data_IF_243237458767
#
_entry.id   IF_243237458767
#
_cell.length_a   1.000
_cell.length_b   1.000
_cell.length_c   1.000
_cell.angle_alpha   90.00
_cell.angle_beta   90.00
_cell.angle_gamma   90.00
#
_symmetry.space_group_name_H-M   'P 1'
#
loop_
_entity.id
_entity.type
_entity.pdbx_description
1 polymer ?
#
# COMPACT_ATOMS: atom_id res chain seq x y z
N UNK A 1 2.41 -17.66 18.04
CA UNK A 1 1.25 -16.91 18.22
C UNK A 1 0.22 -17.36 18.05
N UNK A 2 -1.12 -17.23 18.78
CA UNK A 2 -2.17 -17.82 19.03
C UNK A 2 -3.29 -17.57 17.74
N UNK A 3 -3.86 -19.00 17.36
CA UNK A 3 -4.59 -19.21 15.71
C UNK A 3 -5.16 -17.66 15.86
N UNK A 4 -6.11 -17.43 16.71
CA UNK A 4 -7.20 -16.01 17.00
C UNK A 4 -6.73 -14.65 16.66
N UNK A 5 -5.18 -14.84 16.92
CA UNK A 5 -3.97 -13.31 16.52
C UNK A 5 -3.80 -13.18 15.16
N UNK A 6 -3.59 -14.50 14.29
CA UNK A 6 -3.42 -14.02 13.24
C UNK A 6 -4.36 -13.73 12.24
N UNK A 7 -5.60 -14.27 12.82
CA UNK A 7 -6.54 -13.76 11.63
C UNK A 7 -7.05 -12.47 12.33
N UNK A 8 -6.92 -11.81 13.45
CA UNK A 8 -6.90 -10.19 13.07
C UNK A 8 -5.44 -9.48 12.85
N UNK A 9 -4.38 -10.41 12.75
CA UNK A 9 -3.88 -9.60 11.91
C UNK A 9 -4.13 -9.69 9.98
N UNK A 10 -4.41 -11.16 9.93
CA UNK A 10 -4.98 -11.28 8.34
C UNK A 10 -6.28 -9.65 8.12
N UNK A 11 -7.54 -9.98 9.14
CA UNK A 11 -8.21 -8.82 8.95
C UNK A 11 -7.57 -7.44 9.11
N UNK A 12 -6.74 -7.21 9.64
CA UNK A 12 -6.30 -5.85 9.36
C UNK A 12 -5.56 -5.70 8.09
N UNK A 13 -4.42 -6.56 7.99
CA UNK A 13 -4.13 -6.25 6.47
C UNK A 13 -4.89 -5.89 5.44
N UNK A 14 -6.12 -6.97 5.44
CA UNK A 14 -7.43 -6.82 4.56
C UNK A 14 -8.27 -5.73 4.41
N UNK A 15 -8.29 -4.70 5.29
CA UNK A 15 -8.88 -3.88 5.48
C UNK A 15 -7.90 -2.49 5.37
N UNK A 16 -6.94 -2.42 5.81
CA UNK A 16 -5.77 -1.93 4.83
C UNK A 16 -5.58 -1.96 3.39
N UNK A 17 -5.47 -2.74 2.94
CA UNK A 17 -5.70 -3.33 1.24
C UNK A 17 -6.87 -2.48 1.13
N UNK A 18 -8.00 -3.37 1.08
CA UNK A 18 -9.67 -2.61 0.67
C UNK A 18 -9.65 -1.07 0.99
N UNK A 19 -8.89 -0.01 1.77
CA UNK A 19 -8.84 1.60 2.05
C UNK A 19 -8.04 1.55 1.19
N UNK A 20 -6.93 0.91 0.97
CA UNK A 20 -6.35 1.71 -0.08
C UNK A 20 -6.74 1.63 -1.36
N UNK A 21 -7.58 0.79 -1.74
CA UNK A 21 -8.06 0.40 -3.26
C UNK A 21 -9.20 1.94 -3.54
N UNK A 22 -10.23 1.53 -1.71
CA UNK A 22 -10.92 2.85 -2.06
C UNK A 22 -10.76 3.97 -2.17
N UNK A 23 -9.24 4.70 -2.21
CA UNK A 23 -8.67 5.68 -1.89
C UNK A 23 -8.44 5.33 -3.47
N UNK A 24 -7.65 5.08 -4.32
CA UNK A 24 -7.82 5.27 -5.51
C UNK A 24 -8.42 4.97 -6.40
N UNK A 25 -9.27 4.30 -6.08
CA UNK A 25 -10.80 4.59 -6.77
C UNK A 25 -11.21 5.85 -7.02
N UNK A 26 -11.34 6.74 -5.61
CA UNK A 26 -11.56 7.83 -5.45
C UNK A 26 -10.70 8.94 -5.72
N UNK A 27 -9.48 8.30 -6.22
CA UNK A 27 -8.61 9.58 -6.75
C UNK A 27 -8.97 9.29 -8.26
N UNK A 28 -9.06 8.49 -8.84
CA UNK A 28 -9.54 8.18 -10.29
C UNK A 28 -10.33 9.12 -10.41
N UNK A 29 -11.55 8.56 -9.73
CA UNK A 29 -12.77 9.44 -9.98
C UNK A 29 -12.20 10.81 -10.42
N UNK A 30 -11.98 11.42 -8.89
CA UNK A 30 -12.01 12.84 -8.69
C UNK A 30 -11.24 13.55 -10.05
N UNK A 31 -10.19 12.87 -10.39
CA UNK A 31 -9.04 13.44 -11.82
C UNK A 31 -9.78 13.50 -12.77
N UNK A 32 -10.59 12.11 -13.36
CA UNK A 32 -11.67 12.19 -14.59
C UNK A 32 -12.71 13.32 -14.01
N UNK A 33 -13.28 13.75 -13.23
CA UNK A 33 -14.09 14.81 -12.65
C UNK A 33 -13.41 16.35 -12.99
N UNK A 34 -12.41 16.16 -12.52
CA UNK A 34 -11.37 17.47 -12.92
C UNK A 34 -10.95 17.45 -14.31
N UNK A 35 -11.05 16.78 -15.33
CA UNK A 35 -10.83 17.10 -16.76
C UNK A 35 -11.94 17.50 -17.01
N UNK A 36 -13.26 16.78 -16.97
CA UNK A 36 -14.77 17.19 -17.31
C UNK A 36 -15.22 18.42 -16.57
N UNK A 37 -14.09 19.41 -15.42
CA UNK A 37 -15.00 20.73 -15.54
C UNK A 37 -13.28 21.58 -14.88
N UNK A 38 -12.83 22.58 -15.06
CA UNK A 38 -12.17 23.01 -15.15
C UNK A 38 -11.61 24.15 -13.85
N UNK A 39 -12.88 24.34 -13.52
CA UNK A 39 -12.84 25.00 -12.28
C UNK A 39 -12.95 24.60 -11.18
N UNK A 40 -13.48 23.32 -11.58
CA UNK A 40 -12.77 21.95 -10.20
C UNK A 40 -11.65 21.66 -10.20
N UNK A 41 -10.61 21.55 -11.78
CA UNK A 41 -9.42 21.32 -11.34
C UNK A 41 -8.60 22.60 -10.68
N UNK A 42 -9.13 23.89 -10.70
CA UNK A 42 -8.21 24.33 -10.35
C UNK A 42 -8.44 24.82 -8.79
N UNK A 43 -9.89 24.37 -8.32
CA UNK A 43 -9.89 24.76 -6.97
C UNK A 43 -9.57 23.25 -6.14
N UNK A 44 -9.25 22.22 -6.69
CA UNK A 44 -8.47 21.14 -6.15
C UNK A 44 -7.53 20.76 -6.33
N UNK A 45 -6.57 21.81 -7.70
CA UNK A 45 -5.05 21.49 -7.44
C UNK A 45 -4.60 20.31 -8.58
N UNK A 46 -6.27 19.80 -8.87
CA UNK A 46 -5.67 17.94 -10.06
C UNK A 46 -5.36 18.04 -10.92
N UNK A 47 -4.20 17.53 -11.44
CA UNK A 47 -3.25 17.39 -12.52
C UNK A 47 -3.48 16.40 -12.81
N UNK A 48 -3.33 15.97 -13.98
CA UNK A 48 -2.84 14.71 -14.95
C UNK A 48 -1.91 13.61 -14.05
N UNK A 49 -0.75 14.29 -13.47
CA UNK A 49 0.01 13.58 -12.17
C UNK A 49 -0.74 12.72 -11.16
N UNK A 50 -2.16 13.13 -10.64
CA UNK A 50 -2.72 12.18 -9.77
C UNK A 50 -2.94 10.82 -10.31
N UNK A 51 -3.15 10.69 -11.69
CA UNK A 51 -3.31 9.31 -12.41
C UNK A 51 -2.06 8.44 -12.16
N UNK A 52 -0.81 9.17 -11.79
CA UNK A 52 0.58 8.59 -11.52
C UNK A 52 0.18 8.16 -10.09
N UNK A 53 -0.22 9.34 -8.96
CA UNK A 53 -0.19 8.87 -7.69
C UNK A 53 -1.19 7.80 -7.57
N UNK A 54 -2.28 7.75 -8.16
CA UNK A 54 -3.53 6.59 -8.13
C UNK A 54 -3.04 5.25 -8.45
N UNK A 55 -1.72 5.09 -9.85
CA UNK A 55 -1.09 3.87 -9.75
C UNK A 55 -0.27 3.39 -8.99
N UNK A 56 0.63 4.36 -8.02
CA UNK A 56 1.64 4.21 -7.49
C UNK A 56 0.88 3.46 -5.89
N UNK A 57 -0.65 4.34 -5.86
CA UNK A 57 -1.20 3.75 -4.52
C UNK A 57 -1.62 2.43 -4.74
N UNK A 58 -2.24 2.05 -6.10
CA UNK A 58 -2.57 0.85 -6.55
C UNK A 58 -1.77 0.17 -6.69
N UNK A 59 -0.48 -0.01 -6.88
CA UNK A 59 0.88 -0.88 -7.01
C UNK A 59 1.09 -1.04 -5.34
N UNK A 60 1.41 -0.44 -4.54
CA UNK A 60 1.62 -0.40 -3.02
C UNK A 60 0.40 -1.35 -2.29
N UNK A 61 -1.21 -1.09 -2.42
CA UNK A 61 -2.00 -2.12 -2.21
C UNK A 61 -1.96 -3.10 -2.29
N UNK A 62 -1.38 -3.21 -3.91
CA UNK A 62 -0.84 -5.08 -4.32
C UNK A 62 -0.14 -5.68 -3.39
N UNK A 63 0.89 -4.96 -2.95
CA UNK A 63 2.22 -4.97 -2.50
C UNK A 63 1.54 -5.06 -0.78
N UNK A 64 0.87 -4.62 -0.02
CA UNK A 64 0.37 -4.96 0.80
C UNK A 64 -0.63 -5.97 1.03
N UNK A 65 -1.79 -6.43 0.17
CA UNK A 65 -2.33 -7.93 0.32
C UNK A 65 -1.34 -8.86 0.37
N UNK A 66 -0.22 -8.92 -0.73
CA UNK A 66 0.71 -9.87 -0.16
C UNK A 66 1.73 -9.44 1.18
N UNK A 67 1.22 -8.83 1.51
CA UNK A 67 1.94 -9.03 3.25
C UNK A 67 3.72 -8.16 3.38
N UNK A 68 3.76 -7.90 2.41
CA UNK A 68 4.98 -7.23 2.43
C UNK A 68 5.18 -5.87 3.41
N UNK A 69 6.43 -6.26 4.06
CA UNK A 69 6.70 -5.16 5.16
C UNK A 69 6.95 -3.73 4.59
N UNK A 70 7.61 -3.95 3.83
CA UNK A 70 8.24 -2.56 2.66
C UNK A 70 6.97 -2.12 1.74
N UNK A 71 6.18 -2.80 1.20
CA UNK A 71 5.58 -1.88 0.78
C UNK A 71 4.17 -1.30 1.98
N UNK A 72 4.02 -2.08 2.41
CA UNK A 72 2.80 -1.34 3.96
C UNK A 72 3.78 0.25 4.61
N UNK A 73 4.83 -0.17 4.73
CA UNK A 73 5.55 1.04 5.16
C UNK A 73 5.57 1.84 4.00
N UNK A 74 5.93 2.00 3.00
CA UNK A 74 5.64 2.92 1.64
C UNK A 74 4.40 3.44 1.16
N UNK A 75 3.31 2.59 2.03
CA UNK A 75 1.95 3.44 1.81
C UNK A 75 1.80 3.94 2.76
N UNK A 76 2.45 3.94 4.24
CA UNK A 76 2.17 4.46 4.89
C UNK A 76 2.90 5.80 4.60
N UNK A 77 4.32 5.84 4.45
CA UNK A 77 5.40 7.19 4.00
C UNK A 77 4.61 7.65 3.15
N UNK A 78 4.08 7.12 2.00
CA UNK A 78 2.95 7.62 0.25
C UNK A 78 1.99 8.51 1.24
N UNK A 79 1.58 8.33 1.89
CA UNK A 79 0.51 9.02 2.57
C UNK A 79 0.82 10.11 3.37
N UNK A 80 1.97 9.90 4.42
CA UNK A 80 2.53 11.18 5.57
C UNK A 80 2.69 12.15 4.35
N UNK A 81 3.46 11.87 3.19
CA UNK A 81 3.96 12.60 2.15
C UNK A 81 2.92 13.60 1.37
N UNK A 82 1.73 12.80 1.12
CA UNK A 82 0.83 13.68 0.43
C UNK A 82 0.06 14.41 1.20
N UNK A 83 0.13 14.18 2.62
CA UNK A 83 -0.73 14.89 3.73
C UNK A 83 0.31 16.30 3.77
N UNK A 84 1.43 16.08 4.16
CA UNK A 84 2.61 17.06 3.81
C UNK A 84 2.19 17.84 2.93
N UNK A 85 2.44 17.69 2.19
CA UNK A 85 2.21 18.31 0.74
C UNK A 85 1.38 19.19 0.82
N UNK A 86 -0.03 18.17 1.00
CA UNK A 86 -1.22 19.47 0.69
C UNK A 86 -1.19 20.37 2.20
N UNK A 87 -0.93 20.30 3.21
CA UNK A 87 -0.39 21.44 4.41
C UNK A 87 -0.02 22.33 3.68
N UNK A 88 0.96 22.48 3.48
CA UNK A 88 2.06 23.03 2.88
C UNK A 88 1.15 24.17 1.80
N UNK A 89 0.48 23.20 0.84
CA UNK A 89 -0.50 24.06 -0.53
C UNK A 89 -1.65 25.02 -0.05
N UNK A 90 -1.76 24.90 1.31
CA UNK A 90 -2.62 25.34 2.18
C UNK A 90 -4.53 24.47 1.72
N UNK A 91 -3.88 23.63 1.29
CA UNK A 91 -5.94 22.57 0.63
C UNK A 91 -5.38 21.31 2.31
N UNK A 92 -6.50 22.05 2.77
CA UNK A 92 -7.00 21.24 4.01
C UNK A 92 -8.34 20.86 3.78
N UNK A 93 -8.58 20.39 2.35
CA UNK A 93 -9.63 19.41 1.60
C UNK A 93 -9.40 18.06 2.28
N UNK A 94 -10.86 17.23 2.96
CA UNK A 94 -10.35 16.03 3.64
C UNK A 94 -10.10 15.60 4.40
N UNK A 95 -9.93 16.44 6.02
CA UNK A 95 -9.72 16.53 7.27
C UNK A 95 -10.07 15.22 7.73
N UNK A 96 -11.44 15.21 7.65
CA UNK A 96 -11.68 13.51 8.94
C UNK A 96 -11.11 11.98 7.73
N UNK A 97 -11.13 12.54 6.36
CA UNK A 97 -11.04 11.40 5.80
C UNK A 97 -9.46 11.02 5.77
N UNK A 98 -8.21 11.88 5.94
CA UNK A 98 -7.20 11.62 6.03
C UNK A 98 -6.79 10.75 7.50
N UNK A 99 -7.55 11.49 8.56
CA UNK A 99 -7.35 10.56 10.01
C UNK A 99 -7.50 9.26 9.72
N UNK A 100 -8.97 9.19 9.34
CA UNK A 100 -9.53 7.72 9.38
C UNK A 100 -8.51 6.80 8.10
N UNK A 101 -7.87 7.22 7.09
CA UNK A 101 -7.15 6.65 6.46
C UNK A 101 -5.46 6.22 6.91
N UNK A 102 -5.28 7.45 7.41
CA UNK A 102 -3.80 7.37 8.47
C UNK A 102 -3.78 6.24 9.36
N UNK A 103 -4.92 6.43 10.17
CA UNK A 103 -5.40 5.00 11.28
C UNK A 103 -5.17 3.64 10.85
N UNK A 104 -6.17 3.74 9.19
CA UNK A 104 -6.29 2.01 8.35
C UNK A 104 -4.69 1.59 8.13
N UNK A 105 -3.80 2.88 7.54
CA UNK A 105 -2.55 2.54 6.95
C UNK A 105 -1.78 1.84 8.15
N UNK A 106 -1.94 2.98 9.12
CA UNK A 106 -0.80 2.78 10.50
C UNK A 106 -0.97 1.30 11.13
N UNK A 107 -2.00 0.80 10.92
CA UNK A 107 -2.45 -0.05 11.67
C UNK A 107 -2.33 -1.61 10.51
N UNK A 108 -2.51 -1.33 8.69
CA UNK A 108 -1.71 -2.47 8.16
C UNK A 108 -0.61 -2.47 8.36
N UNK A 109 0.16 -1.80 8.45
CA UNK A 109 2.04 -1.79 9.07
C UNK A 109 2.08 -2.08 9.99
N UNK A 110 1.58 -1.97 10.86
CA UNK A 110 1.57 -3.05 12.20
C UNK A 110 1.70 -4.31 12.05
N UNK A 111 0.42 -4.80 11.32
CA UNK A 111 -0.01 -6.25 10.90
C UNK A 111 1.08 -6.54 10.08
N UNK A 112 1.28 -6.44 9.15
CA UNK A 112 2.33 -6.42 8.40
C UNK A 112 3.98 -7.19 9.25
N UNK A 113 4.44 -6.35 10.20
CA UNK A 113 5.46 -6.25 11.11
C UNK A 113 4.79 -7.28 11.86
N UNK A 114 3.90 -7.60 12.56
CA UNK A 114 3.46 -9.37 13.31
C UNK A 114 3.49 -10.02 12.46
N UNK A 115 3.10 -10.58 11.06
CA UNK A 115 2.90 -11.24 10.22
C UNK A 115 4.44 -11.68 10.27
N UNK A 116 5.23 -10.69 9.53
CA UNK A 116 6.90 -11.18 9.57
C UNK A 116 7.19 -12.01 10.42
N UNK A 117 7.37 -11.39 12.12
CA UNK A 117 7.54 -11.60 13.13
C UNK A 117 7.13 -12.99 13.30
N UNK A 118 5.94 -13.53 12.77
CA UNK A 118 5.31 -14.70 12.99
C UNK A 118 6.63 -15.63 11.69
N UNK A 119 6.32 -15.10 10.50
CA UNK A 119 6.86 -16.24 9.85
C UNK A 119 8.87 -16.42 10.30
N UNK A 120 9.67 -15.61 11.21
CA UNK A 120 10.62 -16.03 11.27
C UNK A 120 10.69 -16.84 12.84
N UNK A 121 9.45 -16.50 13.37
CA UNK A 121 9.37 -17.31 14.65
C UNK A 121 9.04 -19.02 14.27
N UNK A 122 8.46 -19.24 12.93
CA UNK A 122 8.23 -20.69 12.65
C UNK A 122 9.00 -21.07 11.70
N UNK A 123 10.56 -20.38 11.32
CA UNK A 123 11.86 -21.06 10.50
C UNK A 123 11.50 -20.61 9.42
N UNK A 124 10.51 -20.12 8.68
CA UNK A 124 9.91 -20.14 7.23
C UNK A 124 10.86 -18.82 6.86
N UNK A 125 10.99 -18.17 7.27
CA UNK A 125 11.85 -16.97 6.82
C UNK A 125 13.39 -16.97 7.72
N UNK A 126 14.78 -16.98 7.14
CA UNK A 126 15.57 -17.25 8.19
C UNK A 126 16.02 -15.42 7.96
N UNK A 127 16.50 -14.82 9.08
CA UNK A 127 16.74 -13.60 9.70
C UNK A 127 18.54 -13.17 9.03
N UNK A 128 19.17 -14.21 9.31
CA UNK A 128 20.34 -14.04 8.99
C UNK A 128 20.98 -14.34 8.04
N UNK A 129 20.31 -14.41 6.39
CA UNK A 129 20.70 -14.98 5.12
C UNK A 129 20.80 -13.33 4.90
N UNK A 130 21.92 -13.20 4.15
CA UNK A 130 21.93 -11.83 3.21
C UNK A 130 21.23 -11.55 2.75
N UNK A 131 20.39 -11.23 2.72
CA UNK A 131 19.94 -10.46 1.76
C UNK A 131 21.07 -9.08 0.73
N UNK A 132 21.47 -10.12 -0.18
CA UNK A 132 22.35 -9.28 -1.05
C UNK A 132 21.78 -8.10 -2.02
N UNK A 133 22.63 -7.20 -1.86
CA UNK A 133 22.04 -5.43 -2.29
C UNK A 133 21.34 -5.79 -3.68
N UNK A 134 21.88 -6.90 -4.56
CA UNK A 134 20.56 -7.28 -5.85
C UNK A 134 19.45 -7.42 -5.68
N UNK A 135 18.79 -7.87 -4.11
CA UNK A 135 18.05 -8.28 -3.94
C UNK A 135 17.01 -7.22 -3.49
N UNK A 136 17.32 -6.01 -2.99
CA UNK A 136 16.78 -4.71 -2.61
C UNK A 136 16.29 -3.74 -3.49
N UNK A 137 17.85 -3.75 -4.77
CA UNK A 137 17.74 -3.01 -6.10
C UNK A 137 16.63 -4.08 -6.50
N UNK A 138 16.69 -4.97 -6.55
CA UNK A 138 15.63 -6.13 -7.52
C UNK A 138 14.22 -5.61 -6.88
N UNK A 139 13.86 -5.46 -5.83
CA UNK A 139 12.58 -5.16 -5.36
C UNK A 139 12.30 -3.67 -6.08
N UNK A 140 13.01 -3.22 -6.71
CA UNK A 140 12.07 -1.93 -7.38
C UNK A 140 11.51 -2.47 -8.71
N UNK A 141 11.47 -1.82 -9.48
CA UNK A 141 10.61 -2.32 -10.55
C UNK A 141 10.59 -3.10 -11.37
N UNK A 142 12.05 -4.01 -11.75
CA UNK A 142 12.44 -5.06 -12.25
C UNK A 142 12.28 -6.64 -11.39
N UNK A 143 12.34 -6.20 -10.08
CA UNK A 143 11.50 -7.65 -8.88
C UNK A 143 10.38 -7.75 -8.93
N UNK A 144 9.87 -6.47 -9.32
CA UNK A 144 8.38 -6.32 -9.45
C UNK A 144 7.41 -7.51 -10.55
N UNK A 145 8.21 -6.84 -11.65
CA UNK A 145 8.00 -7.61 -12.93
C UNK A 145 7.90 -8.90 -12.93
N UNK A 146 9.41 -9.63 -11.78
CA UNK A 146 9.59 -10.92 -11.86
C UNK A 146 8.41 -11.23 -11.01
N UNK A 147 8.36 -10.23 -9.75
CA UNK A 147 7.36 -11.03 -9.10
C UNK A 147 5.61 -11.49 -9.30
N UNK A 148 5.33 -10.08 -10.04
CA UNK A 148 4.04 -10.64 -10.73
C UNK A 148 3.99 -11.69 -11.43
N UNK A 149 5.10 -12.47 -12.15
CA UNK A 149 5.35 -13.69 -12.97
C UNK A 149 5.26 -14.39 -12.19
N UNK A 150 6.09 -14.75 -10.93
CA UNK A 150 6.52 -15.77 -10.14
C UNK A 150 5.35 -15.85 -9.21
N UNK A 151 3.86 -14.96 -8.96
CA UNK A 151 2.90 -15.06 -8.49
C UNK A 151 1.85 -16.49 -9.45
N UNK A 152 2.00 -15.95 -10.21
CA UNK A 152 1.02 -17.25 -11.28
C UNK A 152 1.27 -18.69 -11.22
N UNK A 153 2.52 -18.85 -10.42
CA UNK A 153 2.79 -20.43 -10.32
C UNK A 153 2.53 -20.78 -8.75
N UNK A 154 2.63 -19.88 -7.92
CA UNK A 154 2.42 -20.01 -6.82
C UNK A 154 1.56 -20.85 -6.10
N UNK A 155 -0.14 -19.77 -6.65
CA UNK A 155 -1.24 -20.27 -6.11
C UNK A 155 -1.72 -21.55 -7.12
N UNK A 156 -0.93 -22.10 -7.82
CA UNK A 156 -1.17 -23.17 -8.45
C UNK A 156 -0.91 -24.51 -6.99
N UNK A 157 -0.07 -24.49 -6.12
CA UNK A 157 0.81 -25.34 -5.40
C UNK A 157 -0.41 -25.34 -3.86
N UNK A 158 -1.40 -24.45 -3.74
CA UNK A 158 -2.19 -24.41 -2.52
C UNK A 158 -3.56 -25.14 -2.72
N UNK A 159 -3.84 -25.67 -3.41
CA UNK A 159 -4.94 -26.16 -3.90
C UNK A 159 -5.13 -28.02 -4.45
N UNK A 160 -3.89 -28.35 -4.08
CA UNK A 160 -3.97 -29.64 -3.97
C UNK A 160 -3.14 -30.13 -2.76
#
# INVERSE_FOLDING_TARGET
MRQEELKKVEKNIKTAWGAALFSMVITIILTVMSMLNENVAQKLGLSTYNFFDAFILGFLALGVYRKKRFASVALFVYFLLSVFINIVDGQLSGGIGRIIFGILYFKGMIACFKYYKHQVEIGEIDPDQPKGLKTYLGYGVLGFFKFCINYSNRDRFLYY
#
